data_IF_964431162738
#
_entry.id   IF_964431162738
#
_cell.length_a   1.000
_cell.length_b   1.000
_cell.length_c   1.000
_cell.angle_alpha   90.00
_cell.angle_beta   90.00
_cell.angle_gamma   90.00
#
_symmetry.space_group_name_H-M   'P 1'
#
loop_
_entity.id
_entity.type
_entity.pdbx_description
1 polymer ?
#
# COMPACT_ATOMS: atom_id res chain seq x y z
N UNK A 1 -6.11 -26.67 19.45
CA UNK A 1 -7.44 -25.79 19.90
C UNK A 1 -6.94 -24.40 19.02
N UNK A 2 -8.16 -24.16 18.45
CA UNK A 2 -8.06 -22.73 17.37
C UNK A 2 -8.37 -22.16 18.58
N UNK A 3 -7.73 -20.66 18.53
CA UNK A 3 -8.46 -19.65 19.16
C UNK A 3 -9.45 -18.60 18.91
N UNK A 4 -10.57 -17.56 19.21
CA UNK A 4 -11.10 -16.90 18.60
C UNK A 4 -10.35 -16.06 18.05
N UNK A 5 -9.35 -15.86 17.51
CA UNK A 5 -8.70 -15.25 16.71
C UNK A 5 -8.88 -15.88 15.95
N UNK A 6 -8.16 -17.05 15.77
CA UNK A 6 -8.22 -18.28 14.40
C UNK A 6 -9.69 -17.98 13.82
N UNK A 7 -10.77 -17.89 14.41
CA UNK A 7 -12.11 -18.17 13.90
C UNK A 7 -12.34 -16.81 13.49
N UNK A 8 -12.12 -15.64 13.45
CA UNK A 8 -12.13 -14.45 12.98
C UNK A 8 -11.43 -14.42 11.68
N UNK A 9 -10.53 -14.63 11.52
CA UNK A 9 -9.78 -14.65 10.57
C UNK A 9 -10.51 -15.75 9.74
N UNK A 10 -10.36 -17.21 9.50
CA UNK A 10 -10.83 -17.94 8.55
C UNK A 10 -12.69 -17.47 8.27
N UNK A 11 -12.99 -16.94 9.04
CA UNK A 11 -14.66 -16.29 8.67
C UNK A 11 -14.10 -15.28 7.33
N UNK A 12 -13.13 -14.20 7.68
CA UNK A 12 -12.39 -12.86 6.71
C UNK A 12 -12.07 -13.88 5.37
N UNK A 13 -11.29 -15.21 5.79
CA UNK A 13 -11.04 -15.84 4.77
C UNK A 13 -11.75 -16.35 3.25
N UNK A 14 -13.05 -17.35 4.37
CA UNK A 14 -14.29 -17.70 3.34
C UNK A 14 -15.33 -16.46 2.54
N UNK A 15 -14.96 -15.31 3.81
CA UNK A 15 -16.31 -14.30 3.54
C UNK A 15 -15.61 -13.76 1.95
N UNK A 16 -14.54 -13.70 2.34
CA UNK A 16 -13.70 -12.88 0.55
C UNK A 16 -14.13 -13.69 -0.89
N UNK A 17 -13.99 -14.85 -0.33
CA UNK A 17 -14.29 -16.09 -1.23
C UNK A 17 -16.38 -15.97 -2.00
N UNK A 18 -16.98 -15.40 -0.84
CA UNK A 18 -18.53 -15.88 -0.90
C UNK A 18 -19.15 -14.31 -1.39
N UNK A 19 -19.57 -14.33 -2.01
CA UNK A 19 -20.47 -13.02 -2.89
C UNK A 19 -19.97 -12.26 -3.97
N UNK A 20 -20.26 -12.09 -5.15
CA UNK A 20 -19.85 -11.65 -6.15
C UNK A 20 -19.82 -9.79 -5.82
N UNK A 21 -19.23 -10.10 -4.81
CA UNK A 21 -18.35 -8.21 -4.50
C UNK A 21 -17.08 -8.12 -5.25
N UNK A 22 -16.85 -7.24 -5.59
CA UNK A 22 -15.68 -7.13 -6.19
C UNK A 22 -14.48 -7.62 -4.63
N UNK A 23 -13.35 -8.08 -5.36
CA UNK A 23 -12.11 -8.21 -4.19
C UNK A 23 -11.99 -6.76 -3.75
N UNK A 24 -11.64 -6.89 -2.09
CA UNK A 24 -11.25 -6.00 -1.51
C UNK A 24 -9.71 -5.62 -0.99
N UNK A 25 -9.54 -4.59 -1.09
CA UNK A 25 -7.69 -4.36 -0.01
C UNK A 25 -8.46 -4.50 1.24
N UNK A 26 -7.56 -5.40 2.16
CA UNK A 26 -7.70 -6.17 3.16
C UNK A 26 -7.52 -4.41 4.03
N UNK A 27 -8.87 -4.13 5.05
CA UNK A 27 -8.68 -3.10 5.84
C UNK A 27 -9.70 -1.51 5.51
N UNK A 28 -9.72 -1.47 3.89
CA UNK A 28 -10.86 -0.55 3.38
C UNK A 28 -12.04 -0.20 3.38
N UNK A 29 -12.64 -1.70 3.12
CA UNK A 29 -14.04 -1.81 3.20
C UNK A 29 -15.04 -2.29 4.42
N UNK A 30 -14.98 -3.82 4.51
CA UNK A 30 -15.70 -4.32 5.27
C UNK A 30 -15.14 -3.78 6.83
N UNK A 31 -14.34 -3.44 7.67
CA UNK A 31 -13.77 -2.77 8.97
C UNK A 31 -13.90 -1.05 8.66
N UNK A 32 -14.03 -0.35 7.65
CA UNK A 32 -13.59 0.94 7.56
C UNK A 32 -14.70 1.53 8.01
N UNK A 33 -15.01 2.86 8.83
CA UNK A 33 -15.93 3.12 9.70
C UNK A 33 -16.73 4.15 8.55
N UNK A 34 -18.48 4.01 9.04
CA UNK A 34 -18.88 4.73 8.24
C UNK A 34 -18.95 6.01 8.05
N UNK A 35 -19.02 6.95 6.71
CA UNK A 35 -19.23 8.06 6.93
C UNK A 35 -19.43 9.15 8.03
N UNK A 36 -20.75 8.98 8.57
CA UNK A 36 -21.17 9.62 9.98
C UNK A 36 -19.76 9.22 11.43
N UNK A 37 -19.32 8.05 11.10
CA UNK A 37 -18.32 7.84 12.45
C UNK A 37 -16.92 8.41 11.81
N UNK A 38 -16.66 8.31 10.93
CA UNK A 38 -15.35 9.20 10.70
C UNK A 38 -15.53 10.66 10.68
N UNK A 39 -16.66 11.21 10.53
CA UNK A 39 -17.42 12.40 10.52
C UNK A 39 -16.85 12.64 12.38
N UNK A 40 -17.17 11.83 13.39
CA UNK A 40 -17.48 12.06 14.71
C UNK A 40 -15.79 11.71 14.98
N UNK A 41 -15.22 10.31 14.52
CA UNK A 41 -13.60 10.80 15.12
C UNK A 41 -13.04 11.80 14.83
N UNK A 42 -13.06 12.46 13.71
CA UNK A 42 -12.53 13.41 13.47
C UNK A 42 -12.55 14.83 14.08
N UNK A 43 -14.18 14.43 14.35
CA UNK A 43 -14.68 16.11 15.69
C UNK A 43 -15.03 16.14 16.82
N UNK A 44 -14.56 14.92 17.57
CA UNK A 44 -15.12 14.63 18.38
C UNK A 44 -13.95 13.43 19.48
N UNK A 45 -13.15 13.85 20.55
CA UNK A 45 -12.11 13.44 21.09
C UNK A 45 -12.30 12.06 21.69
N UNK A 46 -13.41 12.48 22.23
CA UNK A 46 -14.36 11.17 23.23
C UNK A 46 -14.60 10.24 22.20
N UNK A 47 -15.48 9.86 20.79
CA UNK A 47 -15.63 9.33 20.08
C UNK A 47 -14.47 8.41 19.92
N UNK A 48 -13.60 8.99 19.28
CA UNK A 48 -11.77 8.98 18.71
C UNK A 48 -11.14 7.72 19.80
N UNK A 49 -11.44 8.42 20.97
CA UNK A 49 -10.95 7.46 22.01
C UNK A 49 -11.81 6.33 22.62
N UNK A 50 -13.07 5.84 22.07
CA UNK A 50 -13.76 4.68 22.21
C UNK A 50 -13.59 4.05 21.22
N UNK A 51 -13.74 4.36 20.11
CA UNK A 51 -12.91 3.64 18.61
C UNK A 51 -11.52 3.32 18.71
N UNK A 52 -10.76 4.14 19.13
CA UNK A 52 -9.28 3.05 19.28
C UNK A 52 -8.87 2.05 20.62
N UNK A 53 -9.88 1.49 21.27
CA UNK A 53 -10.27 0.77 22.50
C UNK A 53 -10.09 -0.52 21.99
N UNK A 54 -10.48 -0.81 21.01
CA UNK A 54 -10.61 -1.99 20.07
C UNK A 54 -10.50 -2.05 18.70
N UNK A 55 -8.75 -1.87 18.58
CA UNK A 55 -8.58 -1.63 17.25
C UNK A 55 -8.71 -2.78 16.15
N UNK A 56 -8.54 -2.46 14.64
CA UNK A 56 -8.91 -3.99 13.79
C UNK A 56 -7.05 -4.07 13.82
N UNK A 57 -7.06 -5.50 14.05
CA UNK A 57 -5.90 -6.05 14.35
C UNK A 57 -5.64 -7.07 12.72
N UNK A 58 -4.79 -7.11 12.12
CA UNK A 58 -4.48 -8.33 10.94
C UNK A 58 -3.39 -9.02 10.83
N UNK A 59 -3.69 -10.13 10.83
CA UNK A 59 -2.68 -11.32 10.96
C UNK A 59 -2.13 -11.05 9.29
N UNK A 60 -0.74 -10.24 9.01
CA UNK A 60 -0.19 -9.83 8.21
C UNK A 60 0.11 -10.72 7.33
N UNK A 61 0.63 -12.13 7.61
CA UNK A 61 1.58 -13.05 6.68
C UNK A 61 0.10 -13.69 6.13
N UNK A 62 -0.94 -14.17 6.84
CA UNK A 62 -1.89 -14.49 6.61
C UNK A 62 -2.78 -13.78 5.50
N UNK A 63 -2.92 -12.98 5.31
CA UNK A 63 -3.27 -11.72 4.43
C UNK A 63 -2.79 -12.28 3.45
N UNK A 64 -1.33 -11.69 3.52
CA UNK A 64 -0.67 -11.44 1.98
C UNK A 64 -0.57 -13.04 1.50
N UNK A 65 -0.51 -13.87 2.03
CA UNK A 65 -0.92 -15.23 1.63
C UNK A 65 -1.60 -15.77 0.53
N UNK A 66 -2.75 -15.11 0.88
CA UNK A 66 -4.27 -15.05 0.44
C UNK A 66 -4.62 -14.18 -0.28
N UNK A 67 -3.85 -13.58 -0.45
CA UNK A 67 -3.42 -12.23 -1.66
C UNK A 67 -3.20 -12.38 -3.15
N UNK A 68 -4.20 -11.57 -3.58
CA UNK A 68 -3.74 -11.81 -5.37
C UNK A 68 -3.12 -10.59 -5.40
N UNK A 69 -1.76 -10.75 -6.70
CA UNK A 69 -1.42 -9.87 -6.95
C UNK A 69 -1.26 -9.66 -8.78
N UNK A 70 -2.56 -10.15 -8.83
CA UNK A 70 -2.16 -10.19 -10.33
C UNK A 70 -2.88 -8.80 -10.73
N UNK A 71 -2.26 -8.34 -12.22
CA UNK A 71 -2.73 -7.23 -12.24
C UNK A 71 -4.44 -6.86 -12.63
N UNK A 72 -5.47 -7.64 -12.92
CA UNK A 72 -6.57 -7.45 -13.13
C UNK A 72 -7.23 -7.41 -11.58
N UNK A 73 -7.00 -8.29 -10.51
CA UNK A 73 -6.89 -8.15 -9.13
C UNK A 73 -7.13 -6.94 -8.77
N UNK A 74 -5.38 -6.52 -8.63
CA UNK A 74 -5.03 -5.12 -7.97
C UNK A 74 -6.05 -3.73 -8.78
N UNK A 75 -6.17 -3.89 -10.08
CA UNK A 75 -7.12 -3.15 -10.65
C UNK A 75 -8.63 -3.50 -10.24
N UNK A 76 -9.29 -4.27 -10.02
CA UNK A 76 -10.51 -4.39 -9.80
C UNK A 76 -10.97 -4.11 -8.37
N UNK A 77 -9.80 -4.35 -7.55
CA UNK A 77 -10.17 -3.90 -6.03
C UNK A 77 -9.74 -2.59 -5.74
N UNK A 78 -8.59 -1.77 -6.60
CA UNK A 78 -8.02 -0.47 -6.37
C UNK A 78 -9.12 0.48 -6.63
N UNK A 79 -9.01 1.84 -6.44
CA UNK A 79 -9.66 2.90 -7.02
C UNK A 79 -8.60 3.72 -7.77
N UNK A 80 -7.74 3.10 -8.54
CA UNK A 80 -6.32 3.54 -8.94
C UNK A 80 -7.60 5.01 -10.01
N UNK A 81 -7.43 6.47 -9.75
CA UNK A 81 -8.29 7.35 -10.84
C UNK A 81 -7.31 7.68 -11.76
N UNK A 82 -7.96 7.13 -13.14
CA UNK A 82 -7.87 7.52 -14.42
C UNK A 82 -9.04 7.98 -15.34
N UNK A 83 -8.36 9.05 -16.27
CA UNK A 83 -7.69 10.43 -16.25
C UNK A 83 -7.09 11.40 -15.01
N UNK A 84 -5.94 11.77 -15.08
CA UNK A 84 -5.88 13.52 -14.16
C UNK A 84 -7.01 13.77 -14.30
N UNK A 85 -6.73 14.94 -12.81
CA UNK A 85 -8.45 15.47 -12.42
C UNK A 85 -8.43 17.01 -12.86
N UNK A 86 -7.48 17.44 -12.66
CA UNK A 86 -6.88 18.58 -13.13
C UNK A 86 -5.67 19.04 -14.16
N UNK A 87 -5.37 20.39 -14.64
CA UNK A 87 -4.65 20.32 -15.22
C UNK A 87 -3.33 20.93 -14.46
N UNK A 88 -3.22 21.59 -13.37
CA UNK A 88 -2.38 22.05 -12.12
C UNK A 88 -2.20 20.64 -11.73
N UNK A 89 -2.26 19.48 -11.93
CA UNK A 89 -2.13 18.52 -11.57
C UNK A 89 -1.47 17.77 -12.34
N UNK A 90 -1.49 17.83 -13.76
CA UNK A 90 -0.69 17.45 -14.48
C UNK A 90 0.46 18.15 -14.76
N UNK A 91 0.75 19.56 -14.56
CA UNK A 91 1.76 20.39 -14.85
C UNK A 91 2.53 20.20 -13.56
N UNK A 92 2.30 19.42 -12.44
CA UNK A 92 3.22 19.63 -11.05
C UNK A 92 2.99 18.13 -10.58
N UNK A 93 3.94 17.27 -11.49
CA UNK A 93 3.71 15.84 -10.67
C UNK A 93 4.83 15.49 -9.61
N UNK A 94 4.76 14.55 -9.07
CA UNK A 94 5.23 14.35 -7.43
C UNK A 94 5.81 12.81 -7.52
N UNK A 95 6.81 12.52 -7.32
CA UNK A 95 7.66 11.49 -7.29
C UNK A 95 7.54 10.76 -5.79
N UNK A 96 7.19 9.81 -5.63
CA UNK A 96 7.05 9.03 -3.81
C UNK A 96 8.39 8.25 -4.07
N UNK A 97 9.22 8.61 -3.20
CA UNK A 97 9.93 7.48 -2.56
C UNK A 97 9.62 6.54 -1.44
N UNK A 98 9.60 4.91 -1.81
CA UNK A 98 9.41 4.17 -0.22
C UNK A 98 10.52 3.22 -0.09
N UNK A 99 11.13 3.38 1.43
CA UNK A 99 11.77 1.73 1.65
C UNK A 99 11.06 1.18 2.22
N UNK A 100 10.65 -0.35 1.66
CA UNK A 100 9.39 -0.83 2.21
C UNK A 100 10.10 -2.63 2.24
N UNK A 101 9.56 -3.33 3.13
CA UNK A 101 10.14 -4.60 3.91
C UNK A 101 8.86 -5.50 4.39
N UNK A 102 7.70 -5.50 4.11
CA UNK A 102 6.50 -6.31 4.35
C UNK A 102 5.46 -5.77 4.64
N UNK A 103 4.21 -6.63 4.75
CA UNK A 103 2.63 -6.07 4.54
C UNK A 103 2.38 -5.51 3.30
N UNK A 104 2.21 -6.18 2.21
CA UNK A 104 1.94 -5.86 1.30
C UNK A 104 1.13 -5.40 1.03
N UNK A 105 -0.33 -5.82 1.69
CA UNK A 105 -1.49 -5.05 1.66
C UNK A 105 -1.69 -3.95 2.42
N UNK A 106 -0.90 -3.42 2.97
CA UNK A 106 -1.07 -1.71 3.70
C UNK A 106 0.04 -1.56 2.06
N UNK A 107 1.30 -1.91 1.23
CA UNK A 107 1.52 -1.26 0.81
C UNK A 107 0.90 -0.57 -0.43
N UNK A 108 0.06 -1.75 -0.72
CA UNK A 108 -0.96 -1.79 -1.86
C UNK A 108 -2.05 -0.63 -1.46
N UNK A 109 -2.44 -0.07 0.09
CA UNK A 109 -3.47 0.13 0.48
C UNK A 109 -2.94 1.96 0.23
N UNK A 110 -1.64 2.19 0.54
CA UNK A 110 -1.35 3.34 0.95
C UNK A 110 -0.90 3.99 -0.60
N UNK A 111 -0.39 2.61 -1.97
CA UNK A 111 0.05 3.19 -2.89
C UNK A 111 -1.59 3.93 -3.48
N UNK A 112 -2.81 2.48 -3.18
CA UNK A 112 -3.94 3.41 -4.05
C UNK A 112 -4.75 4.83 -3.53
N UNK A 113 -4.22 5.04 -2.12
CA UNK A 113 -4.80 6.61 -1.45
C UNK A 113 -3.86 7.27 -2.14
N UNK A 114 -2.39 7.21 -2.54
CA UNK A 114 -1.40 8.40 -3.28
C UNK A 114 -1.73 8.19 -4.88
N UNK A 115 -2.61 7.16 -5.37
CA UNK A 115 -2.15 7.22 -6.66
C UNK A 115 -3.07 8.06 -7.86
N UNK A 116 -1.75 8.34 -8.71
CA UNK A 116 -2.48 9.77 -9.77
C UNK A 116 -1.60 9.59 -10.85
N UNK A 117 -2.19 9.17 -11.94
CA UNK A 117 -1.53 8.51 -13.43
C UNK A 117 -0.24 9.57 -13.47
N UNK A 118 -0.12 10.82 -13.34
CA UNK A 118 0.79 11.69 -13.50
C UNK A 118 1.85 11.65 -12.49
N UNK A 119 1.78 11.08 -11.33
CA UNK A 119 2.97 11.31 -10.38
C UNK A 119 3.50 9.82 -10.42
N UNK A 120 5.09 9.42 -10.10
CA UNK A 120 6.07 8.41 -9.99
C UNK A 120 5.73 8.42 -8.70
N UNK A 121 6.39 6.56 -8.48
CA UNK A 121 6.09 5.36 -7.52
C UNK A 121 7.68 5.04 -7.27
N UNK A 122 8.13 5.31 -6.57
CA UNK A 122 9.58 4.33 -6.51
C UNK A 122 9.74 3.41 -4.93
N UNK A 123 9.82 2.01 -5.15
CA UNK A 123 9.92 1.83 -4.64
C UNK A 123 11.41 0.59 -4.09
N UNK A 124 12.09 1.04 -3.45
CA UNK A 124 13.22 0.15 -2.42
C UNK A 124 12.95 -0.83 -1.75
N UNK A 125 13.17 -2.08 -2.12
CA UNK A 125 12.62 -3.35 -1.18
C UNK A 125 14.05 -3.45 -0.36
N UNK A 126 13.79 -3.78 0.67
CA UNK A 126 14.54 -4.61 1.97
C UNK A 126 14.91 -5.88 1.37
N UNK A 127 16.36 -6.11 1.00
CA UNK A 127 16.67 -7.70 1.08
C UNK A 127 16.29 -8.40 1.64
N UNK A 128 15.99 -8.21 2.73
CA UNK A 128 15.98 -9.31 3.70
C UNK A 128 14.10 -9.58 3.66
N UNK A 129 13.68 -8.70 2.88
CA UNK A 129 12.58 -9.37 2.83
C UNK A 129 11.81 -10.80 2.23
N UNK A 130 10.47 -10.80 2.51
CA UNK A 130 10.43 -12.54 2.27
C UNK A 130 10.61 -12.49 0.73
N UNK A 131 10.37 -13.60 0.14
CA UNK A 131 10.18 -13.98 -1.58
C UNK A 131 9.11 -13.58 -1.94
N UNK A 132 7.91 -14.18 -1.43
CA UNK A 132 6.25 -13.70 -1.47
C UNK A 132 6.45 -12.04 -1.61
N UNK A 133 6.64 -11.15 -0.75
CA UNK A 133 6.75 -9.92 -0.72
C UNK A 133 7.30 -9.52 -1.79
N UNK A 134 8.78 -9.54 -2.58
CA UNK A 134 9.46 -9.39 -3.76
C UNK A 134 8.26 -9.62 -4.71
N UNK A 135 7.64 -11.04 -4.94
CA UNK A 135 6.75 -11.24 -5.93
C UNK A 135 6.07 -10.01 -6.19
N UNK A 136 5.31 -9.75 -5.04
CA UNK A 136 3.81 -8.87 -4.68
C UNK A 136 4.41 -7.31 -5.37
N UNK A 137 5.95 -6.94 -4.62
CA UNK A 137 6.06 -5.72 -5.19
C UNK A 137 5.99 -5.68 -6.96
N UNK A 138 7.05 -6.80 -7.07
CA UNK A 138 7.12 -6.83 -8.54
C UNK A 138 5.93 -6.80 -9.27
N UNK A 139 5.00 -7.53 -8.96
CA UNK A 139 3.67 -7.61 -10.05
C UNK A 139 3.08 -6.53 -10.00
N UNK A 140 2.91 -5.78 -9.04
CA UNK A 140 2.58 -4.37 -8.35
C UNK A 140 3.07 -3.41 -9.67
N UNK A 141 4.76 -3.03 -9.43
CA UNK A 141 5.64 -2.74 -10.45
C UNK A 141 5.06 -2.78 -12.01
N UNK A 142 5.00 -3.97 -12.54
CA UNK A 142 4.55 -4.49 -13.44
C UNK A 142 2.90 -4.09 -14.24
N UNK A 143 2.09 -3.94 -13.24
CA UNK A 143 1.23 -3.47 -13.09
C UNK A 143 0.73 -2.03 -13.93
N UNK A 144 1.47 -1.06 -13.13
CA UNK A 144 1.31 0.54 -13.57
C UNK A 144 3.04 0.82 -13.93
N UNK A 145 2.15 1.79 -15.48
CA UNK A 145 3.67 2.39 -15.96
C UNK A 145 4.63 3.22 -15.34
N UNK A 146 4.00 3.62 -13.95
CA UNK A 146 4.53 4.82 -12.86
C UNK A 146 5.09 4.61 -12.22
N UNK A 147 5.30 2.99 -12.12
CA UNK A 147 6.00 2.07 -10.61
C UNK A 147 6.89 1.54 -11.10
N UNK A 148 8.33 1.58 -10.10
CA UNK A 148 9.35 1.76 -10.49
C UNK A 148 10.20 0.87 -8.92
N UNK A 149 10.95 -0.24 -9.38
CA UNK A 149 11.14 -0.78 -8.14
C UNK A 149 12.96 -1.01 -8.64
N UNK A 150 14.10 -0.67 -7.36
CA UNK A 150 15.28 -0.51 -7.78
C UNK A 150 15.77 -1.55 -7.76
N UNK A 151 17.08 -1.77 -8.44
CA UNK A 151 17.46 -2.93 -9.49
C UNK A 151 18.50 -3.44 -7.84
N UNK A 152 19.28 -2.66 -7.22
CA UNK A 152 19.88 -2.66 -6.32
C UNK A 152 18.98 -2.37 -5.08
N UNK A 153 19.07 -3.29 -3.72
CA UNK A 153 18.19 -4.15 -2.78
C UNK A 153 19.31 -4.02 -1.80
N UNK A 154 18.98 -3.63 -0.47
CA UNK A 154 20.57 -3.10 0.44
C UNK A 154 19.46 -3.98 1.58
N UNK A 155 20.40 -4.77 2.71
CA UNK A 155 19.84 -4.85 3.94
C UNK A 155 19.53 -3.54 4.89
N UNK A 156 18.12 -3.12 5.63
CA UNK A 156 17.98 -2.22 5.99
C UNK A 156 17.62 -2.69 7.54
N UNK A 157 17.74 -2.03 8.42
CA UNK A 157 17.60 -2.28 9.81
C UNK A 157 17.31 -1.16 10.46
N UNK A 158 16.71 -1.02 11.63
CA UNK A 158 15.78 -0.32 12.65
C UNK A 158 16.91 1.09 13.19
N UNK A 159 18.57 0.82 13.01
CA UNK A 159 19.30 1.98 13.01
C UNK A 159 19.35 3.04 11.68
N UNK A 160 18.95 2.12 10.70
CA UNK A 160 18.61 3.20 9.82
C UNK A 160 20.03 2.69 8.51
N UNK A 161 20.40 1.86 9.00
CA UNK A 161 21.80 1.21 8.00
C UNK A 161 20.64 1.00 6.48
N UNK A 162 21.66 1.86 5.55
CA UNK A 162 21.11 1.36 4.22
C UNK A 162 20.03 2.41 3.64
N UNK A 163 19.41 3.36 4.92
CA UNK A 163 17.94 3.54 4.19
C UNK A 163 18.00 4.75 3.31
N UNK A 164 19.48 5.52 3.75
CA UNK A 164 19.64 6.77 2.50
C UNK A 164 20.18 6.24 1.18
N UNK A 165 20.86 4.82 1.40
CA UNK A 165 21.41 4.38 -0.19
C UNK A 165 20.19 3.52 -0.75
N UNK A 166 19.36 3.37 0.01
CA UNK A 166 17.78 2.11 -0.44
C UNK A 166 16.98 3.83 -1.36
N UNK A 167 17.03 5.07 -0.58
CA UNK A 167 16.19 6.61 -1.53
C UNK A 167 17.45 6.63 -2.36
N UNK A 168 18.65 6.65 -2.40
CA UNK A 168 19.45 7.04 -3.43
C UNK A 168 19.32 5.99 -4.46
N UNK A 169 19.09 5.29 -4.88
CA UNK A 169 18.90 4.02 -5.85
C UNK A 169 17.15 4.30 -6.37
N UNK A 170 16.27 4.95 -5.78
CA UNK A 170 15.48 4.82 -6.22
C UNK A 170 15.16 6.60 -7.08
N UNK A 171 16.27 7.87 -6.56
CA UNK A 171 16.28 8.67 -6.75
C UNK A 171 17.45 8.64 -7.91
N UNK A 172 18.15 7.79 -8.34
CA UNK A 172 18.83 7.94 -9.69
C UNK A 172 17.75 7.10 -11.36
N UNK A 173 16.74 6.14 -10.96
CA UNK A 173 16.32 6.15 -11.67
C UNK A 173 15.33 7.27 -12.23
N UNK A 174 14.51 7.76 -11.10
CA UNK A 174 13.56 8.94 -10.99
C UNK A 174 14.00 10.22 -11.72
N UNK A 175 15.51 10.58 -11.38
CA UNK A 175 16.02 11.92 -12.24
C UNK A 175 16.26 11.28 -13.63
N UNK A 176 15.95 9.91 -13.97
CA UNK A 176 15.80 9.37 -15.41
C UNK A 176 14.83 10.15 -16.15
N UNK A 177 13.31 10.08 -15.54
CA UNK A 177 12.00 9.84 -15.50
C UNK A 177 11.37 11.29 -16.10
N UNK A 178 11.85 12.44 -16.57
CA UNK A 178 11.75 13.82 -16.58
C UNK A 178 10.31 14.13 -15.99
N UNK A 179 10.56 15.70 -15.77
CA UNK A 179 8.83 16.01 -15.44
C UNK A 179 8.46 16.40 -14.11
N UNK A 180 9.09 15.70 -13.39
CA UNK A 180 8.51 15.91 -11.80
C UNK A 180 8.99 17.02 -10.95
N UNK A 181 8.47 17.38 -10.33
CA UNK A 181 8.79 18.95 -9.84
C UNK A 181 9.45 18.82 -8.05
N UNK A 182 8.98 17.64 -7.22
CA UNK A 182 9.38 17.03 -5.71
C UNK A 182 9.50 15.53 -5.71
N UNK A 183 10.19 15.29 -4.87
CA UNK A 183 10.17 14.19 -4.58
C UNK A 183 9.94 14.29 -2.71
N UNK A 184 9.58 13.00 -2.27
CA UNK A 184 9.00 12.75 -0.81
C UNK A 184 9.27 11.21 -0.84
N UNK A 185 10.24 11.30 0.22
CA UNK A 185 10.58 10.60 1.06
C UNK A 185 9.60 9.84 2.16
N UNK A 186 9.35 8.90 1.81
CA UNK A 186 8.23 8.15 2.58
C UNK A 186 8.96 6.56 3.40
N UNK A 187 8.41 6.34 4.49
CA UNK A 187 9.34 5.18 5.33
C UNK A 187 7.49 3.92 5.39
#
# INVERSE_FOLDING_TARGET
MLTKQDFKVQEIIEDLKIKGEKPQIPGVRRYSPSRNECNQILTSPVFASRIARDPLTVDSKKVDMAFSSSCEEIKLRGSYMDPPQTKIEIDFPIAFVRVVYRAYHVQELLFNLMYTPQNLFCYALDNKSSPLFHEHMRNLSACFPNVFLTETEYNVDSAGHNMTRSYLECLNILRKKSDWKYAILLQ
#
